data_IF_524295077544
#
_entry.id   IF_524295077544
#
_cell.length_a   1.000
_cell.length_b   1.000
_cell.length_c   1.000
_cell.angle_alpha   90.00
_cell.angle_beta   90.00
_cell.angle_gamma   90.00
#
_symmetry.space_group_name_H-M   'P 1'
#
loop_
_entity.id
_entity.type
_entity.pdbx_description
1 polymer ?
#
# COMPACT_ATOMS: atom_id res chain seq x y z
N UNK A 1 -25.08 -7.45 16.81
CA UNK A 1 -24.07 -8.12 16.37
C UNK A 1 -23.78 -6.62 14.92
N UNK A 2 -22.42 -6.20 15.10
CA UNK A 2 -22.01 -5.20 13.91
C UNK A 2 -21.12 -6.18 13.00
N UNK A 3 -21.41 -5.69 11.93
CA UNK A 3 -20.49 -6.66 10.96
C UNK A 3 -19.12 -5.89 10.48
N UNK A 4 -17.98 -6.14 9.75
CA UNK A 4 -16.96 -5.22 9.81
C UNK A 4 -16.99 -4.30 8.21
N UNK A 5 -18.22 -4.63 7.71
CA UNK A 5 -18.28 -3.62 6.25
C UNK A 5 -19.10 -2.18 6.89
N UNK A 6 -19.98 -2.90 8.49
CA UNK A 6 -20.09 -1.39 9.05
C UNK A 6 -19.74 -0.63 9.59
N UNK A 7 -18.08 -0.61 10.18
CA UNK A 7 -17.36 -0.02 10.56
C UNK A 7 -15.61 0.46 9.94
N UNK A 8 -15.66 -0.48 9.08
CA UNK A 8 -14.51 -0.47 7.57
C UNK A 8 -14.93 -0.23 6.15
N UNK A 9 -14.16 0.53 5.31
CA UNK A 9 -14.09 0.09 3.82
C UNK A 9 -12.76 -0.69 3.97
N UNK A 10 -12.91 -1.58 2.68
CA UNK A 10 -11.95 -2.20 2.01
C UNK A 10 -11.64 -1.68 0.90
N UNK A 11 -10.00 -1.35 0.82
CA UNK A 11 -9.73 -0.60 -0.86
C UNK A 11 -8.54 -1.55 -1.17
N UNK A 12 -8.74 -2.28 -2.44
CA UNK A 12 -7.52 -3.01 -2.98
C UNK A 12 -6.84 -2.01 -3.88
N UNK A 13 -5.88 -2.73 -3.83
CA UNK A 13 -4.68 -2.16 -4.46
C UNK A 13 -4.72 -2.04 -5.70
N UNK A 14 -3.51 -1.02 -6.68
CA UNK A 14 -4.12 -0.68 -7.89
C UNK A 14 -3.12 -1.16 -8.87
N UNK A 15 -3.34 -1.53 -9.85
CA UNK A 15 -2.22 -2.09 -11.30
C UNK A 15 -1.51 -0.94 -11.52
N UNK A 16 -0.27 -0.58 -10.70
CA UNK A 16 0.69 0.43 -11.56
C UNK A 16 1.52 0.02 -12.76
N UNK A 17 1.44 0.92 -13.60
CA UNK A 17 2.28 0.64 -14.81
C UNK A 17 3.97 0.13 -14.29
N UNK A 18 4.51 -0.70 -14.21
CA UNK A 18 5.70 -1.57 -13.97
C UNK A 18 6.56 -0.53 -14.80
N UNK A 19 6.56 -0.29 -16.20
CA UNK A 19 7.44 0.73 -16.42
C UNK A 19 7.90 2.35 -16.17
N UNK A 20 6.99 2.41 -15.03
CA UNK A 20 7.29 3.89 -14.28
C UNK A 20 7.77 3.35 -13.11
N UNK A 21 8.29 2.08 -12.86
CA UNK A 21 9.45 1.92 -11.39
C UNK A 21 10.10 2.11 -11.52
N UNK A 22 10.94 2.51 -10.30
CA UNK A 22 12.36 3.14 -10.44
C UNK A 22 12.85 2.88 -8.56
N UNK A 23 14.44 3.51 -8.46
CA UNK A 23 14.65 3.33 -6.88
C UNK A 23 14.87 4.54 -6.32
N UNK A 24 14.48 5.84 -7.16
CA UNK A 24 14.92 7.64 -6.70
C UNK A 24 13.90 8.24 -6.63
N UNK A 25 13.27 8.25 -7.74
CA UNK A 25 12.20 9.57 -8.16
C UNK A 25 10.88 9.24 -8.05
N UNK A 26 9.89 9.88 -7.80
CA UNK A 26 8.71 9.96 -8.25
C UNK A 26 7.96 9.88 -6.09
N UNK A 27 6.62 8.78 -6.63
CA UNK A 27 6.20 8.40 -4.75
C UNK A 27 6.45 7.29 -4.77
N UNK A 28 6.77 6.87 -2.92
CA UNK A 28 7.13 5.54 -2.26
C UNK A 28 5.86 4.91 -3.00
N UNK A 29 6.36 3.69 -3.57
CA UNK A 29 5.39 2.66 -3.91
C UNK A 29 5.19 1.20 -3.11
N UNK A 30 4.27 1.06 -2.22
CA UNK A 30 4.32 -0.04 -1.27
C UNK A 30 3.91 -1.04 -2.33
N UNK A 31 4.75 -1.95 -1.96
CA UNK A 31 3.99 -3.66 -2.72
C UNK A 31 3.69 -4.55 -1.53
N UNK A 32 2.99 -5.40 -1.74
CA UNK A 32 2.96 -6.97 -0.70
C UNK A 32 3.96 -7.34 -0.30
N UNK A 33 5.24 -7.51 -1.35
CA UNK A 33 6.30 -8.27 -0.87
C UNK A 33 6.82 -7.32 0.07
N UNK A 34 6.97 -6.31 0.38
CA UNK A 34 7.33 -4.97 1.40
C UNK A 34 6.75 -5.06 2.73
N UNK A 35 5.44 -4.85 2.60
CA UNK A 35 4.66 -4.85 3.79
C UNK A 35 5.26 -5.48 4.78
N UNK A 36 5.74 -6.69 5.10
CA UNK A 36 6.34 -6.96 6.32
C UNK A 36 7.16 -6.49 6.58
N UNK A 37 7.98 -5.93 6.19
CA UNK A 37 9.37 -5.07 6.36
C UNK A 37 9.11 -3.33 6.87
N UNK A 38 7.68 -2.63 6.21
CA UNK A 38 7.21 -1.59 6.67
C UNK A 38 7.98 -0.31 5.88
N UNK A 39 8.88 -0.61 4.81
CA UNK A 39 9.87 -0.21 4.13
C UNK A 39 9.29 0.08 2.74
N UNK A 40 9.81 1.33 1.71
CA UNK A 40 9.34 0.91 0.50
C UNK A 40 11.15 1.32 -0.39
N UNK A 41 11.40 0.34 -1.38
CA UNK A 41 12.66 0.60 -2.01
C UNK A 41 12.57 0.70 -3.29
N UNK A 42 10.77 1.05 -4.13
CA UNK A 42 10.51 1.04 -5.19
C UNK A 42 9.71 2.45 -4.91
N UNK A 43 9.57 3.12 -6.15
CA UNK A 43 9.07 4.51 -6.28
C UNK A 43 8.49 4.66 -7.55
N UNK A 44 6.95 5.05 -7.90
CA UNK A 44 6.33 5.32 -8.82
C UNK A 44 6.53 6.73 -9.36
N UNK A 45 6.84 7.27 -10.50
CA UNK A 45 7.38 8.09 -11.47
C UNK A 45 5.58 8.50 -12.45
N UNK A 46 4.65 8.31 -12.08
CA UNK A 46 3.43 7.88 -12.91
C UNK A 46 2.45 9.04 -12.55
N UNK A 47 1.23 8.49 -12.80
CA UNK A 47 -0.24 9.40 -12.00
C UNK A 47 -0.41 8.42 -11.57
N UNK A 48 -0.94 8.28 -10.59
CA UNK A 48 -2.10 7.86 -9.56
C UNK A 48 -3.24 8.68 -8.71
N UNK A 49 -4.29 8.13 -8.44
CA UNK A 49 -5.03 8.62 -7.53
C UNK A 49 -5.28 8.53 -5.90
N UNK A 50 -4.99 10.00 -5.32
CA UNK A 50 -4.78 9.92 -3.97
C UNK A 50 -5.66 8.97 -3.36
N UNK A 51 -6.31 8.34 -3.06
CA UNK A 51 -7.57 7.29 -2.63
C UNK A 51 -6.27 6.70 -2.43
N UNK A 52 -5.44 6.08 -3.06
CA UNK A 52 -4.47 4.98 -2.72
C UNK A 52 -3.27 5.45 -2.13
N UNK A 53 -3.33 6.61 -1.74
CA UNK A 53 -1.74 6.98 -0.96
C UNK A 53 -2.20 6.54 0.53
N UNK A 54 -1.31 5.73 1.59
CA UNK A 54 -1.35 5.35 2.28
C UNK A 54 -0.52 5.96 3.61
N UNK A 55 -1.56 6.38 4.45
CA UNK A 55 -1.02 7.45 5.88
C UNK A 55 -0.68 6.22 6.41
N UNK A 56 0.40 7.34 7.51
CA UNK A 56 1.24 6.30 9.18
C UNK A 56 -0.41 5.88 9.54
N UNK A 57 -0.34 4.46 10.29
CA UNK A 57 -1.35 4.55 11.16
C UNK A 57 -2.49 3.65 9.97
N UNK A 58 -2.36 3.21 9.04
CA UNK A 58 -3.34 2.95 7.90
C UNK A 58 -3.30 1.16 8.51
N UNK A 59 -4.51 0.63 8.10
CA UNK A 59 -3.97 -1.25 8.13
C UNK A 59 -4.23 -1.63 6.79
N UNK A 60 -2.74 -2.26 6.35
CA UNK A 60 -2.74 -3.05 5.14
C UNK A 60 -2.66 -4.63 5.33
N UNK A 61 -3.45 -5.03 4.61
CA UNK A 61 -3.65 -6.98 4.55
C UNK A 61 -2.98 -7.25 3.49
N UNK A 62 -1.76 -7.88 3.36
CA UNK A 62 -0.98 -8.66 2.36
C UNK A 62 -1.74 -10.18 2.01
N UNK A 63 -2.08 -10.30 0.70
CA UNK A 63 -2.64 -11.54 0.29
C UNK A 63 -1.69 -12.33 -1.02
N UNK A 64 -0.65 -13.13 -0.62
CA UNK A 64 -0.12 -13.82 -1.59
C UNK A 64 0.15 -14.85 -1.36
N UNK A 65 -0.74 -15.99 -0.83
CA UNK A 65 -0.86 -17.32 -0.02
C UNK A 65 -1.25 -16.93 0.93
N UNK A 66 -0.50 -15.77 2.25
CA UNK A 66 -0.27 -15.82 3.50
C UNK A 66 -1.00 -14.72 3.64
N UNK A 67 -2.09 -14.60 4.71
CA UNK A 67 -2.35 -13.40 4.89
C UNK A 67 -1.95 -12.73 6.43
N UNK A 68 -1.23 -11.32 6.34
CA UNK A 68 -0.38 -10.77 6.66
C UNK A 68 -1.24 -9.00 6.97
N UNK A 69 -1.72 -9.07 8.20
CA UNK A 69 -1.89 -7.43 8.97
C UNK A 69 -0.82 -6.41 8.78
N UNK A 70 -0.88 -5.82 8.59
CA UNK A 70 0.52 -4.77 9.01
C UNK A 70 -0.14 -3.60 9.07
N UNK A 71 0.26 -2.32 10.27
CA UNK A 71 -0.16 -1.34 10.70
C UNK A 71 1.34 -0.41 9.92
N UNK A 72 0.54 0.24 8.85
CA UNK A 72 1.51 0.81 8.16
C UNK A 72 2.05 1.78 9.48
N UNK A 73 3.71 2.37 9.55
CA UNK A 73 4.76 3.30 10.38
C UNK A 73 5.65 3.98 9.65
N UNK A 74 5.55 4.25 8.65
CA UNK A 74 6.41 4.69 7.48
C UNK A 74 5.46 6.10 6.71
N UNK A 75 6.25 7.23 6.21
CA UNK A 75 5.44 8.10 5.57
C UNK A 75 4.54 7.71 4.81
N UNK A 76 4.10 8.45 4.25
CA UNK A 76 2.92 8.81 3.12
C UNK A 76 3.33 7.96 1.79
N UNK A 77 3.05 6.64 1.39
CA UNK A 77 3.15 5.64 0.29
C UNK A 77 2.08 5.63 -0.31
#
# INVERSE_FOLDING_TARGET
MTSIEEIATALTGYPFDSKLFNDSNGFPLIRIRNLKEGKTDTYYDGDYDDSFVVKRGDLLIGMDGEFNLVEWQAGDA
#
